data_IF_566034058869
#
_entry.id   IF_566034058869
#
_cell.length_a   1.000
_cell.length_b   1.000
_cell.length_c   1.000
_cell.angle_alpha   90.00
_cell.angle_beta   90.00
_cell.angle_gamma   90.00
#
_symmetry.space_group_name_H-M   'P 1'
#
loop_
_entity.id
_entity.type
_entity.pdbx_description
1 polymer ?
#
# COMPACT_ATOMS: atom_id res chain seq x y z
N UNK A 1 -7.97 11.35 -59.71
CA UNK A 1 -8.57 11.01 -58.79
C UNK A 1 -7.46 10.78 -57.60
N UNK A 2 -7.22 11.48 -56.83
CA UNK A 2 -6.04 11.90 -55.86
C UNK A 2 -7.08 11.14 -54.92
N UNK A 3 -6.87 10.27 -54.18
CA UNK A 3 -7.83 9.85 -52.78
C UNK A 3 -6.78 8.60 -52.25
N UNK A 4 -5.79 9.14 -51.17
CA UNK A 4 -5.61 8.54 -49.89
C UNK A 4 -4.63 8.03 -50.25
N UNK A 5 -2.78 8.51 -50.61
CA UNK A 5 -1.82 8.23 -49.65
C UNK A 5 -2.21 7.82 -48.61
N UNK A 6 -1.97 6.86 -47.34
CA UNK A 6 -1.90 6.84 -46.05
C UNK A 6 -0.31 7.79 -46.19
N UNK A 7 -0.50 8.66 -45.16
CA UNK A 7 0.71 9.04 -44.95
C UNK A 7 1.35 8.06 -43.97
N UNK A 8 2.90 8.09 -43.92
CA UNK A 8 3.33 7.17 -43.27
C UNK A 8 3.42 7.15 -41.78
N UNK A 9 3.03 6.03 -41.12
CA UNK A 9 2.58 5.77 -39.92
C UNK A 9 3.70 6.19 -38.95
N UNK A 10 4.53 6.92 -39.29
CA UNK A 10 5.81 7.31 -38.40
C UNK A 10 5.59 8.82 -37.62
N UNK A 11 4.40 9.38 -37.99
CA UNK A 11 4.10 10.42 -37.24
C UNK A 11 3.36 10.02 -36.14
N UNK A 12 2.77 8.88 -35.93
CA UNK A 12 2.43 8.40 -34.87
C UNK A 12 3.72 7.59 -34.64
N UNK A 13 4.46 7.93 -33.07
CA UNK A 13 3.59 8.03 -31.97
C UNK A 13 4.47 8.83 -31.09
N UNK A 14 5.86 9.98 -31.12
CA UNK A 14 6.60 10.18 -30.07
C UNK A 14 5.91 10.60 -28.86
N UNK A 15 4.68 11.03 -29.19
CA UNK A 15 3.69 11.95 -28.45
C UNK A 15 3.36 10.92 -27.52
N UNK A 16 2.78 9.75 -27.68
CA UNK A 16 2.07 8.81 -27.07
C UNK A 16 3.14 7.76 -26.46
N UNK A 17 4.10 7.49 -27.05
CA UNK A 17 5.42 6.83 -26.49
C UNK A 17 5.86 7.91 -25.40
N UNK A 18 5.90 9.07 -25.61
CA UNK A 18 6.45 10.06 -24.27
C UNK A 18 5.53 10.48 -23.12
N UNK A 19 4.33 9.92 -23.48
CA UNK A 19 3.15 9.99 -22.76
C UNK A 19 3.25 8.84 -22.08
N UNK A 20 2.89 7.42 -22.60
CA UNK A 20 3.02 6.40 -21.83
C UNK A 20 4.48 6.30 -21.09
N UNK A 21 5.71 6.71 -20.97
CA UNK A 21 6.45 6.93 -20.76
C UNK A 21 6.14 7.37 -19.25
N UNK A 22 5.91 8.69 -19.46
CA UNK A 22 5.30 9.61 -18.03
C UNK A 22 4.32 8.53 -17.07
N UNK A 23 3.63 7.96 -17.96
CA UNK A 23 2.61 7.32 -16.92
C UNK A 23 3.20 5.84 -15.94
N UNK A 24 4.17 5.58 -17.33
CA UNK A 24 4.54 3.95 -16.70
C UNK A 24 6.10 4.63 -15.29
N UNK A 25 6.63 5.74 -15.53
CA UNK A 25 7.39 6.59 -14.26
C UNK A 25 6.47 7.07 -13.07
N UNK A 26 4.72 7.60 -13.23
CA UNK A 26 4.33 8.02 -12.45
C UNK A 26 3.63 6.52 -11.78
N UNK A 27 3.46 5.23 -11.98
CA UNK A 27 2.79 4.34 -11.36
C UNK A 27 3.91 4.05 -10.79
N UNK A 28 5.31 4.12 -11.27
CA UNK A 28 6.31 3.30 -10.02
C UNK A 28 6.38 4.36 -9.31
N UNK A 29 6.06 5.36 -9.51
CA UNK A 29 6.89 6.76 -8.20
C UNK A 29 6.00 6.37 -7.01
N UNK A 30 4.42 6.23 -7.27
CA UNK A 30 2.94 6.03 -7.02
C UNK A 30 2.87 4.79 -6.04
N UNK A 31 3.95 3.87 -6.46
CA UNK A 31 3.76 2.71 -6.10
C UNK A 31 4.58 2.51 -5.15
N UNK A 32 5.95 3.20 -5.01
CA UNK A 32 6.75 3.36 -4.08
C UNK A 32 6.36 4.26 -2.69
N UNK A 33 5.53 5.15 -3.15
CA UNK A 33 5.04 5.65 -2.36
C UNK A 33 3.98 5.57 -1.33
N UNK A 34 3.12 4.55 -2.08
CA UNK A 34 2.01 3.90 -1.44
C UNK A 34 2.60 2.77 -0.09
N UNK A 35 3.71 1.72 -1.09
CA UNK A 35 4.36 0.93 -0.18
C UNK A 35 4.89 1.93 0.83
N UNK A 36 5.66 3.05 1.10
CA UNK A 36 6.15 3.43 2.30
C UNK A 36 5.25 4.18 3.08
N UNK A 37 3.71 4.43 2.49
CA UNK A 37 2.64 5.08 3.42
C UNK A 37 1.92 3.75 3.91
N UNK A 38 1.78 2.78 3.90
CA UNK A 38 0.99 2.00 4.01
C UNK A 38 1.76 1.04 5.18
N UNK A 39 3.15 1.09 4.75
CA UNK A 39 4.12 0.31 5.81
C UNK A 39 4.52 1.06 7.08
N UNK A 40 4.42 2.92 6.80
CA UNK A 40 4.36 3.72 8.17
C UNK A 40 3.46 3.85 8.96
N UNK A 41 2.26 3.89 8.10
CA UNK A 41 0.94 4.07 8.79
C UNK A 41 0.53 2.45 9.66
N UNK A 42 1.14 1.42 8.95
CA UNK A 42 0.76 0.26 9.83
C UNK A 42 1.60 0.35 11.07
N UNK A 43 2.80 0.62 11.26
CA UNK A 43 3.54 0.72 12.58
C UNK A 43 3.24 1.80 13.19
N UNK A 44 2.67 3.18 12.78
CA UNK A 44 2.24 4.05 13.78
C UNK A 44 0.98 3.52 14.54
N UNK A 45 0.14 2.77 13.67
CA UNK A 45 -1.15 2.20 14.38
C UNK A 45 -1.19 1.04 15.47
N UNK A 46 0.12 0.07 15.02
CA UNK A 46 0.38 -0.37 15.79
C UNK A 46 0.96 -0.34 17.00
N UNK A 47 1.44 1.14 17.05
CA UNK A 47 1.98 1.09 18.28
C UNK A 47 1.42 1.67 19.41
N UNK A 48 0.28 2.24 18.40
CA UNK A 48 -1.25 3.11 19.21
C UNK A 48 -2.11 1.51 19.93
N UNK A 49 -1.97 0.74 19.16
CA UNK A 49 -3.32 -0.11 19.58
C UNK A 49 -2.88 -1.19 20.23
N UNK A 50 -1.77 -2.12 20.36
CA UNK A 50 -1.26 -2.84 20.98
C UNK A 50 -1.17 -2.89 22.34
N UNK A 51 -0.34 -1.67 23.08
CA UNK A 51 -0.40 -1.29 24.17
C UNK A 51 -1.75 -1.32 25.05
N UNK A 52 -2.45 -0.94 23.95
CA UNK A 52 -3.69 -0.81 24.75
C UNK A 52 -4.24 -2.17 25.35
N UNK A 53 -4.36 -3.55 25.18
CA UNK A 53 -4.33 -4.48 25.35
C UNK A 53 -3.36 -4.88 26.59
N UNK A 54 -2.30 -4.38 26.63
CA UNK A 54 -1.14 -4.81 27.90
C UNK A 54 -1.61 -3.96 29.11
N UNK A 55 -2.29 -2.63 29.12
CA UNK A 55 -2.77 -2.10 30.03
C UNK A 55 -3.92 -2.89 31.09
N UNK A 56 -5.10 -3.34 30.23
CA UNK A 56 -5.56 -4.09 31.10
C UNK A 56 -5.47 -5.09 31.67
N UNK A 57 -3.72 -5.82 31.56
CA UNK A 57 -3.67 -6.91 32.55
C UNK A 57 -2.35 -6.37 33.88
N UNK A 58 -2.22 -4.85 33.48
CA UNK A 58 -1.35 -4.44 34.39
C UNK A 58 -1.98 -3.79 36.02
N UNK A 59 -3.46 -3.69 35.56
CA UNK A 59 -4.13 -3.05 36.85
C UNK A 59 -4.57 -3.94 37.68
N UNK A 60 -5.13 -4.73 37.56
CA UNK A 60 -5.69 -6.12 38.57
C UNK A 60 -4.86 -6.27 39.80
N UNK A 61 -3.91 -5.36 40.37
CA UNK A 61 -3.48 -5.27 41.49
C UNK A 61 -3.90 -3.73 42.81
N UNK A 62 -4.90 -3.73 42.12
CA UNK A 62 -5.65 -2.46 43.38
C UNK A 62 -7.11 -2.68 44.02
N UNK A 63 -7.13 -3.01 45.13
CA UNK A 63 -7.61 -2.90 45.73
C UNK A 63 -8.61 -2.23 45.92
N UNK A 64 -9.83 -1.83 45.22
CA UNK A 64 -10.90 -1.35 45.11
C UNK A 64 -12.24 -1.58 44.68
N UNK A 65 -13.08 -1.90 45.31
CA UNK A 65 -15.09 -2.28 44.52
C UNK A 65 -15.42 -1.57 43.74
N UNK A 66 -15.27 -0.62 43.14
CA UNK A 66 -16.29 -0.35 41.87
C UNK A 66 -15.44 -0.09 40.89
N UNK A 67 -16.67 -1.44 40.36
CA UNK A 67 -15.92 -1.40 39.00
C UNK A 67 -16.12 -0.21 37.99
N UNK A 68 -15.39 -0.48 36.91
CA UNK A 68 -15.47 0.76 35.72
C UNK A 68 -15.28 -0.51 34.31
N UNK A 69 -15.64 -1.06 33.59
CA UNK A 69 -15.37 -1.84 32.51
C UNK A 69 -13.56 -1.89 32.30
N UNK A 70 -13.56 -2.73 32.29
CA UNK A 70 -11.67 -3.64 32.18
C UNK A 70 -12.52 -4.72 31.21
N UNK A 71 -11.72 -4.79 29.94
CA UNK A 71 -11.47 -6.12 29.33
C UNK A 71 -11.27 -7.23 30.08
N UNK A 72 -12.05 -8.13 30.06
CA UNK A 72 -11.64 -9.78 31.02
C UNK A 72 -10.33 -9.84 30.27
N UNK A 73 -9.09 -10.26 30.79
CA UNK A 73 -8.02 -11.02 30.89
C UNK A 73 -7.66 -11.67 29.31
N UNK A 74 -8.91 -12.26 29.20
CA UNK A 74 -9.01 -13.38 27.91
C UNK A 74 -9.30 -12.61 26.51
N UNK A 75 -10.07 -11.64 27.11
CA UNK A 75 -10.65 -11.18 25.55
C UNK A 75 -9.79 -10.12 25.21
N UNK A 76 -8.52 -9.24 26.20
CA UNK A 76 -7.71 -8.49 26.03
C UNK A 76 -6.43 -9.61 25.25
N UNK A 77 -6.25 -10.44 25.41
CA UNK A 77 -5.20 -11.66 25.08
C UNK A 77 -5.69 -11.64 23.39
N UNK A 78 -6.57 -12.07 23.03
CA UNK A 78 -7.25 -12.67 21.82
C UNK A 78 -7.47 -11.50 20.90
N UNK A 79 -7.60 -10.02 21.25
CA UNK A 79 -7.84 -8.81 20.67
C UNK A 79 -6.65 -8.75 20.19
N UNK A 80 -5.26 -8.54 21.06
CA UNK A 80 -3.25 -8.59 20.79
C UNK A 80 -3.59 -9.44 19.63
N UNK A 81 -4.03 -10.75 19.43
CA UNK A 81 -3.55 -11.97 18.64
C UNK A 81 -4.52 -11.29 17.44
N UNK A 82 -5.40 -11.08 17.36
CA UNK A 82 -6.26 -10.61 16.23
C UNK A 82 -5.46 -9.32 15.59
N UNK A 83 -5.66 -8.69 16.40
CA UNK A 83 -4.68 -6.84 15.60
C UNK A 83 -3.42 -6.92 15.55
N UNK A 84 -2.81 -8.02 15.77
CA UNK A 84 -1.47 -8.39 15.63
C UNK A 84 -1.04 -9.38 14.45
N UNK A 85 -2.42 -10.06 13.66
CA UNK A 85 -1.90 -10.49 12.05
C UNK A 85 -2.80 -9.72 11.90
N UNK A 86 -3.04 -8.31 11.80
CA UNK A 86 -3.95 -7.26 10.85
C UNK A 86 -3.38 -6.62 10.44
N UNK A 87 -2.21 -6.16 11.75
CA UNK A 87 -1.49 -5.00 11.27
C UNK A 87 0.20 -6.01 10.30
N UNK A 88 -0.06 -7.08 10.74
CA UNK A 88 1.04 -8.01 9.74
C UNK A 88 0.56 -8.06 8.54
N UNK A 89 -0.63 -8.55 8.25
CA UNK A 89 -0.89 -8.17 7.12
C UNK A 89 -1.40 -6.83 5.75
N UNK A 90 -1.41 -5.74 6.90
CA UNK A 90 -1.63 -4.38 6.38
C UNK A 90 -0.29 -4.08 5.87
N UNK A 91 1.06 -4.51 6.45
CA UNK A 91 2.43 -3.89 5.89
C UNK A 91 2.43 -5.33 5.03
N UNK A 92 2.53 -6.76 4.93
CA UNK A 92 2.96 -7.27 3.87
C UNK A 92 1.96 -6.79 2.55
N UNK A 93 0.42 -6.49 2.34
CA UNK A 93 -0.11 -6.07 1.41
C UNK A 93 0.59 -4.08 0.72
N UNK A 94 0.42 -3.61 1.79
CA UNK A 94 1.53 -2.60 1.12
C UNK A 94 2.53 -3.02 0.81
N UNK A 95 3.26 -3.92 0.92
CA UNK A 95 4.34 -3.79 0.24
C UNK A 95 4.39 -4.50 -0.87
N UNK A 96 3.61 -5.34 -0.82
CA UNK A 96 3.58 -6.36 -2.32
C UNK A 96 2.08 -5.36 -3.12
N UNK A 97 1.58 -4.77 -2.84
CA UNK A 97 0.64 -3.98 -3.36
C UNK A 97 1.35 -2.60 -4.01
N UNK A 98 2.52 -1.92 -3.32
CA UNK A 98 3.33 -0.88 -3.96
C UNK A 98 4.42 -1.81 -4.66
N UNK A 99 5.35 -2.88 -4.66
CA UNK A 99 5.65 -3.50 -5.31
C UNK A 99 5.15 -4.11 -6.66
N UNK A 100 3.72 -4.86 -6.61
CA UNK A 100 2.84 -4.80 -7.76
C UNK A 100 2.52 -3.24 -9.10
N UNK A 101 2.33 -2.24 -8.26
CA UNK A 101 2.38 -1.08 -9.19
C UNK A 101 3.35 -0.57 -9.55
N UNK A 102 4.57 -0.97 -9.37
CA UNK A 102 5.96 -0.85 -10.01
C UNK A 102 6.48 -1.58 -10.91
N UNK A 103 6.29 -2.53 -10.54
CA UNK A 103 6.39 -4.25 -11.80
C UNK A 103 5.51 -3.34 -13.44
N UNK A 104 4.33 -3.06 -12.43
CA UNK A 104 3.33 -2.68 -13.73
C UNK A 104 4.13 -1.56 -13.99
N UNK A 105 4.47 -0.58 -13.57
CA UNK A 105 4.66 0.99 -14.23
C UNK A 105 5.79 0.33 -14.84
N UNK A 106 6.64 -0.60 -14.47
CA UNK A 106 8.34 -0.85 -15.61
C UNK A 106 7.68 -1.73 -17.10
N UNK A 107 6.60 -2.33 -16.90
CA UNK A 107 6.05 -2.91 -18.17
C UNK A 107 4.94 -1.69 -18.98
N UNK A 108 4.59 -0.71 -18.36
CA UNK A 108 4.51 0.29 -19.31
C UNK A 108 5.55 1.06 -19.19
N UNK A 109 6.74 1.26 -18.82
CA UNK A 109 7.91 1.91 -19.47
C UNK A 109 8.31 0.64 -20.37
N UNK A 110 8.06 -0.63 -21.02
CA UNK A 110 8.61 -1.37 -21.92
C UNK A 110 8.04 -1.49 -22.89
N UNK A 111 6.50 -0.98 -23.05
CA UNK A 111 5.55 -0.76 -24.11
C UNK A 111 6.14 0.57 -24.48
N UNK A 112 6.24 1.75 -23.54
CA UNK A 112 6.40 2.87 -24.74
C UNK A 112 7.95 2.93 -25.06
N UNK A 113 9.07 2.30 -24.74
CA UNK A 113 10.13 2.05 -25.36
C UNK A 113 10.00 1.33 -26.45
N UNK A 114 8.92 0.12 -26.81
CA UNK A 114 8.54 -0.53 -27.84
C UNK A 114 8.08 0.62 -28.90
N UNK A 115 7.22 1.56 -28.27
CA UNK A 115 6.48 2.13 -29.32
C UNK A 115 6.97 3.36 -29.82
N UNK A 116 8.28 3.87 -29.12
CA UNK A 116 9.44 5.09 -29.52
C UNK A 116 10.31 4.64 -30.13
N UNK A 117 10.96 2.87 -30.63
CA UNK A 117 11.40 2.75 -31.05
C UNK A 117 11.36 2.42 -32.75
#
# INVERSE_FOLDING_TARGET
MDTANPLPAQIVDINLATLVLILGIFFVVVGIIVAGVVYRESREWRKMVLPMFDRSLSETASESPNESAGLTPRTAAYGKEIFGRVFSHMDVAGLLGGAGMVIFGILVILIGLSIGS
#
